data_IF_979677742860
#
_entry.id   IF_979677742860
#
_cell.length_a   1.000
_cell.length_b   1.000
_cell.length_c   1.000
_cell.angle_alpha   90.00
_cell.angle_beta   90.00
_cell.angle_gamma   90.00
#
_symmetry.space_group_name_H-M   'P 1'
#
loop_
_entity.id
_entity.type
_entity.pdbx_description
1 polymer ?
#
# COMPACT_ATOMS: atom_id res chain seq x y z
N UNK A 1 -6.32 -39.73 -38.31
CA UNK A 1 -6.91 -39.17 -37.80
C UNK A 1 -7.29 -38.47 -38.02
N UNK A 2 -8.63 -38.25 -37.48
CA UNK A 2 -9.29 -36.60 -37.10
C UNK A 2 -8.68 -35.45 -36.21
N UNK A 3 -8.73 -34.37 -36.86
CA UNK A 3 -8.26 -32.83 -36.41
C UNK A 3 -8.54 -32.78 -35.13
N UNK A 4 -9.58 -33.30 -34.44
CA UNK A 4 -10.36 -33.11 -33.32
C UNK A 4 -9.83 -33.98 -32.15
N UNK A 5 -9.68 -35.26 -32.56
CA UNK A 5 -8.71 -35.73 -31.30
C UNK A 5 -7.06 -35.57 -31.74
N UNK A 6 -6.87 -34.82 -32.61
CA UNK A 6 -5.28 -34.51 -32.47
C UNK A 6 -5.11 -33.51 -31.57
N UNK A 7 -6.11 -32.06 -31.69
CA UNK A 7 -6.14 -31.48 -30.84
C UNK A 7 -6.39 -31.58 -28.96
N UNK A 8 -7.14 -32.84 -28.86
CA UNK A 8 -7.38 -33.42 -27.92
C UNK A 8 -6.39 -34.08 -27.10
N UNK A 9 -5.28 -34.44 -27.81
CA UNK A 9 -4.42 -35.57 -27.16
C UNK A 9 -3.21 -34.38 -27.11
N UNK A 10 -2.87 -33.06 -28.19
CA UNK A 10 -2.18 -31.97 -27.20
C UNK A 10 -2.69 -31.13 -26.16
N UNK A 11 -4.06 -31.23 -26.04
CA UNK A 11 -4.18 -30.50 -24.63
C UNK A 11 -4.19 -31.63 -23.33
N UNK A 12 -4.38 -32.80 -23.85
CA UNK A 12 -3.81 -33.91 -22.49
C UNK A 12 -2.32 -33.94 -22.16
N UNK A 13 -1.72 -33.99 -23.09
CA UNK A 13 -0.25 -33.74 -23.28
C UNK A 13 0.38 -32.57 -22.67
N UNK A 14 -0.21 -31.32 -22.66
CA UNK A 14 0.47 -29.92 -22.07
C UNK A 14 -0.32 -30.17 -21.16
N UNK A 15 -1.61 -30.82 -20.54
CA UNK A 15 -1.99 -30.80 -19.27
C UNK A 15 -1.21 -31.62 -17.71
N UNK A 16 -0.24 -32.54 -18.32
CA UNK A 16 0.52 -33.85 -18.31
C UNK A 16 2.04 -32.98 -17.82
N UNK A 17 2.72 -31.98 -18.84
CA UNK A 17 3.45 -31.39 -18.84
C UNK A 17 3.46 -30.01 -17.85
N UNK A 18 2.37 -29.95 -17.75
CA UNK A 18 1.80 -29.20 -16.50
C UNK A 18 2.05 -28.78 -14.79
N UNK A 19 1.49 -30.50 -15.26
CA UNK A 19 1.55 -31.41 -13.79
C UNK A 19 2.73 -31.59 -13.52
N UNK A 20 3.64 -32.43 -14.33
CA UNK A 20 5.03 -32.18 -14.29
C UNK A 20 6.02 -31.04 -13.84
N UNK A 21 5.47 -30.41 -14.17
CA UNK A 21 5.90 -28.97 -13.77
C UNK A 21 6.55 -28.31 -12.34
N UNK A 22 4.84 -28.49 -11.95
CA UNK A 22 4.17 -28.07 -10.46
C UNK A 22 4.69 -28.96 -9.35
N UNK A 23 6.11 -30.18 -9.60
CA UNK A 23 6.85 -30.69 -9.17
C UNK A 23 7.72 -30.15 -8.48
N UNK A 24 8.43 -29.37 -9.16
CA UNK A 24 9.28 -28.49 -9.08
C UNK A 24 9.00 -27.19 -8.25
N UNK A 25 10.39 -27.08 -7.02
CA UNK A 25 10.59 -26.04 -6.24
C UNK A 25 10.22 -24.67 -6.46
N UNK A 26 9.65 -23.82 -6.38
CA UNK A 26 9.62 -22.40 -6.99
C UNK A 26 10.50 -22.09 -5.86
N UNK A 27 11.72 -21.47 -6.62
CA UNK A 27 12.82 -20.69 -6.55
C UNK A 27 12.34 -19.21 -6.21
N UNK A 28 12.08 -18.54 -5.02
CA UNK A 28 12.18 -17.14 -4.27
C UNK A 28 12.81 -16.76 -4.17
N UNK A 29 14.52 -16.68 -4.32
CA UNK A 29 15.59 -16.12 -3.50
C UNK A 29 15.80 -14.84 -4.06
N UNK A 30 15.39 -13.94 -5.30
CA UNK A 30 15.24 -12.54 -5.68
C UNK A 30 14.38 -11.98 -5.49
N UNK A 31 12.82 -12.75 -4.64
CA UNK A 31 11.76 -12.38 -4.38
C UNK A 31 11.57 -12.06 -2.35
N UNK A 32 12.05 -11.56 -1.89
CA UNK A 32 12.27 -12.03 0.05
C UNK A 32 10.50 -11.34 0.10
N UNK A 33 9.92 -12.32 1.17
CA UNK A 33 8.93 -12.03 2.07
C UNK A 33 8.52 -10.29 2.60
N UNK A 34 7.19 -9.84 2.47
CA UNK A 34 7.19 -8.31 2.40
C UNK A 34 7.12 -8.68 4.10
N UNK A 35 7.63 -7.84 4.84
CA UNK A 35 7.93 -8.13 6.29
C UNK A 35 6.96 -6.87 6.26
N UNK A 36 6.58 -6.81 7.82
CA UNK A 36 5.25 -5.96 8.28
C UNK A 36 6.26 -4.48 8.26
N UNK A 37 7.19 -4.11 8.56
CA UNK A 37 8.33 -2.69 8.51
C UNK A 37 8.17 -2.47 6.86
N UNK A 38 8.12 -3.18 5.98
CA UNK A 38 8.59 -2.57 4.49
C UNK A 38 6.80 -1.96 4.48
N UNK A 39 5.84 -2.78 4.85
CA UNK A 39 4.35 -2.49 4.68
C UNK A 39 4.02 -1.61 5.74
N UNK A 40 4.72 -0.81 6.51
CA UNK A 40 4.85 0.46 7.43
C UNK A 40 5.32 1.97 6.62
N UNK A 41 6.42 1.31 5.93
CA UNK A 41 6.93 2.16 5.00
C UNK A 41 6.05 2.90 4.01
N UNK A 42 5.48 1.78 3.52
CA UNK A 42 4.45 1.98 2.84
C UNK A 42 3.18 2.37 2.50
N UNK A 43 2.92 2.75 3.45
CA UNK A 43 1.77 3.44 3.93
C UNK A 43 1.38 4.80 3.62
N UNK A 44 0.78 5.47 3.16
CA UNK A 44 0.04 6.69 3.16
C UNK A 44 -1.89 7.11 3.40
N UNK A 45 -1.87 7.49 4.65
CA UNK A 45 -2.74 8.06 4.94
C UNK A 45 -3.94 8.87 3.75
N UNK A 46 -5.06 8.13 3.71
CA UNK A 46 -5.74 8.52 2.45
C UNK A 46 -6.67 10.08 3.28
N UNK A 47 -6.32 11.33 2.43
CA UNK A 47 -6.73 12.65 2.98
C UNK A 47 -8.02 12.61 2.42
N UNK A 48 -8.92 13.19 3.62
CA UNK A 48 -10.55 12.90 3.58
C UNK A 48 -10.47 15.08 3.06
N UNK A 49 -11.35 15.02 2.07
CA UNK A 49 -11.63 16.95 2.53
C UNK A 49 -12.75 16.89 3.42
N UNK A 50 -12.12 17.66 4.02
CA UNK A 50 -13.33 17.95 5.01
C UNK A 50 -13.23 19.78 5.49
N UNK A 51 -14.14 20.53 5.41
CA UNK A 51 -14.17 21.48 5.73
C UNK A 51 -14.18 21.92 6.89
N UNK A 52 -13.26 22.98 7.66
CA UNK A 52 -13.04 23.36 8.86
C UNK A 52 -12.75 24.83 8.92
N UNK A 53 -13.50 25.26 10.14
CA UNK A 53 -13.09 26.72 10.46
C UNK A 53 -11.86 26.80 11.15
N UNK A 54 -10.99 27.80 10.85
CA UNK A 54 -9.59 27.95 11.59
C UNK A 54 -9.82 29.34 11.76
N UNK A 55 -9.08 30.04 12.87
CA UNK A 55 -9.43 31.30 13.48
C UNK A 55 -8.38 32.09 12.40
N UNK A 56 -8.53 33.42 12.41
CA UNK A 56 -7.71 34.11 11.30
C UNK A 56 -5.95 34.41 11.53
N UNK A 57 -6.31 34.25 12.59
CA UNK A 57 -4.65 34.96 13.01
C UNK A 57 -3.82 33.76 12.54
N UNK A 58 -4.22 32.00 13.44
CA UNK A 58 -3.62 31.18 12.70
C UNK A 58 -3.78 30.71 11.33
N UNK A 59 -4.20 31.28 10.98
CA UNK A 59 -4.55 31.04 8.97
C UNK A 59 -2.82 32.12 8.62
N UNK A 60 -3.32 33.47 8.91
CA UNK A 60 -2.24 34.08 8.90
C UNK A 60 -0.81 33.87 9.54
N UNK A 61 -0.61 33.19 10.65
CA UNK A 61 0.71 32.81 11.04
C UNK A 61 0.89 31.69 10.22
N UNK A 62 0.07 30.30 9.60
CA UNK A 62 0.61 29.53 8.88
C UNK A 62 1.02 29.92 7.62
N UNK A 63 0.24 31.24 6.92
CA UNK A 63 0.76 31.72 5.49
C UNK A 63 1.76 32.35 5.55
N UNK A 64 2.24 32.50 7.02
CA UNK A 64 3.83 33.67 7.14
C UNK A 64 5.07 32.77 6.59
N UNK A 65 4.75 31.39 7.10
CA UNK A 65 5.95 30.39 6.26
C UNK A 65 5.54 30.08 4.92
N UNK A 66 4.91 30.99 4.14
CA UNK A 66 4.78 30.70 2.76
C UNK A 66 4.41 29.18 1.91
N UNK A 67 4.15 28.55 0.56
CA UNK A 67 3.08 27.72 0.27
C UNK A 67 3.36 26.34 1.20
N UNK A 68 1.56 25.80 1.35
CA UNK A 68 1.67 24.55 1.65
C UNK A 68 1.19 24.97 3.63
N UNK A 69 0.68 25.65 3.50
CA UNK A 69 -0.24 25.79 4.81
C UNK A 69 -1.03 24.83 5.53
N UNK A 70 -1.64 24.16 4.14
CA UNK A 70 -2.76 22.98 4.47
C UNK A 70 -1.81 21.64 5.20
N UNK A 71 -0.74 21.79 4.16
CA UNK A 71 0.09 20.12 4.65
C UNK A 71 0.38 20.48 6.36
N UNK A 72 0.61 21.64 6.77
CA UNK A 72 1.50 22.00 7.27
C UNK A 72 0.20 21.99 9.00
N UNK A 73 -0.45 22.58 8.01
CA UNK A 73 -1.90 22.05 9.37
C UNK A 73 -2.03 20.62 9.78
N UNK A 74 -2.48 19.35 8.48
CA UNK A 74 -1.96 17.91 8.86
C UNK A 74 -0.96 17.94 9.43
N UNK A 75 0.27 18.05 9.18
CA UNK A 75 1.03 18.04 10.52
C UNK A 75 0.89 18.42 12.04
N UNK A 76 0.43 19.34 11.95
CA UNK A 76 0.67 19.73 13.32
C UNK A 76 -0.44 19.02 13.98
N UNK A 77 -1.51 18.09 13.50
CA UNK A 77 -2.74 17.97 14.09
C UNK A 77 -2.23 15.81 14.65
N UNK A 78 -1.30 16.00 13.26
CA UNK A 78 -0.75 14.25 13.45
C UNK A 78 0.20 14.70 14.67
N UNK A 79 1.37 15.62 15.28
CA UNK A 79 1.91 15.63 16.16
C UNK A 79 1.11 16.08 17.40
N UNK A 80 0.02 16.56 17.80
CA UNK A 80 -1.08 16.86 19.06
C UNK A 80 -1.66 15.25 19.16
N UNK A 81 -2.01 14.60 17.64
CA UNK A 81 -2.60 13.85 18.14
C UNK A 81 -1.47 12.43 18.30
N UNK A 82 -0.29 12.30 18.10
CA UNK A 82 0.99 11.31 18.91
C UNK A 82 1.48 11.50 19.95
N UNK A 83 0.80 12.85 20.33
CA UNK A 83 1.03 13.19 21.59
C UNK A 83 0.31 13.08 22.70
N UNK A 84 -1.23 12.76 22.38
CA UNK A 84 -2.34 12.79 22.86
C UNK A 84 -2.52 10.72 23.24
N UNK A 85 -2.11 10.25 22.10
CA UNK A 85 -1.84 8.93 21.97
C UNK A 85 -1.04 8.50 23.09
N UNK A 86 0.23 9.13 23.49
CA UNK A 86 1.06 8.67 24.00
C UNK A 86 1.02 8.90 25.83
N UNK A 87 0.23 10.27 25.99
CA UNK A 87 -0.42 10.59 26.83
C UNK A 87 -1.62 9.42 27.82
N UNK A 88 -2.45 9.47 27.04
CA UNK A 88 -3.62 8.20 27.21
C UNK A 88 -3.08 6.88 27.08
N UNK A 89 -1.59 6.29 27.31
CA UNK A 89 -1.94 5.13 27.14
C UNK A 89 -0.54 4.57 28.73
N UNK A 90 -1.71 5.32 29.62
CA UNK A 90 -1.13 4.98 30.87
C UNK A 90 -2.30 4.73 31.52
#
# INVERSE_FOLDING_TARGET
MNITEAKKNLAKEKIEELKALNDRPIDTSDIPELTKADFLEMYRPIKKPLSIRLDSDIIAWLKSYGKGYQSRINTILRQAMDTDKKANVF
#
